data_IF_318419250366
#
_entry.id   IF_318419250366
#
_cell.length_a   1.000
_cell.length_b   1.000
_cell.length_c   1.000
_cell.angle_alpha   90.00
_cell.angle_beta   90.00
_cell.angle_gamma   90.00
#
_symmetry.space_group_name_H-M   'P 1'
#
loop_
_entity.id
_entity.type
_entity.pdbx_description
1 polymer ?
#
# COMPACT_ATOMS: atom_id res chain seq x y z
N UNK A 1 -9.79 -8.10 -3.45
CA UNK A 1 -9.27 -7.01 -3.05
C UNK A 1 -10.28 -5.53 -3.50
N UNK A 2 -10.52 -5.71 -5.16
CA UNK A 2 -11.33 -4.54 -5.33
C UNK A 2 -12.89 -4.19 -4.78
N UNK A 3 -13.31 -4.99 -4.34
CA UNK A 3 -14.55 -4.79 -3.23
C UNK A 3 -14.32 -3.90 -2.29
N UNK A 4 -13.22 -4.14 -1.63
CA UNK A 4 -12.73 -2.38 -0.75
C UNK A 4 -12.82 -1.14 -1.24
N UNK A 5 -12.47 -0.95 -2.25
CA UNK A 5 -12.52 0.28 -2.84
C UNK A 5 -14.28 0.57 -2.99
N UNK A 6 -13.77 2.24 -2.39
CA UNK A 6 -14.75 2.75 -2.34
C UNK A 6 -16.12 2.38 -2.71
N UNK A 7 -16.32 2.93 -3.81
CA UNK A 7 -16.89 2.61 -4.76
C UNK A 7 -17.79 1.41 -5.68
N UNK A 8 -16.45 0.72 -5.57
CA UNK A 8 -16.43 -0.73 -6.21
C UNK A 8 -17.85 -1.73 -4.83
N UNK A 9 -17.25 -0.93 -3.43
CA UNK A 9 -17.96 -1.52 -2.54
C UNK A 9 -19.89 -1.44 -2.31
N UNK A 10 -19.72 -0.19 -2.68
CA UNK A 10 -21.02 0.51 -2.99
C UNK A 10 -21.70 -0.83 -4.23
N UNK A 11 -21.16 -0.96 -5.16
CA UNK A 11 -21.30 -1.60 -6.51
C UNK A 11 -22.10 -3.39 -6.08
N UNK A 12 -20.55 -3.89 -5.29
CA UNK A 12 -20.91 -5.33 -4.82
C UNK A 12 -22.25 -4.86 -3.49
N UNK A 13 -22.67 -3.97 -3.27
CA UNK A 13 -24.29 -4.01 -2.23
C UNK A 13 -25.11 -4.24 -2.98
N UNK A 14 -24.90 -3.76 -3.69
CA UNK A 14 -26.16 -3.57 -5.24
C UNK A 14 -26.37 -4.65 -5.81
N UNK A 15 -25.17 -5.38 -5.53
CA UNK A 15 -25.62 -7.03 -6.35
C UNK A 15 -24.68 -6.71 -7.62
N UNK A 16 -24.09 -5.80 -8.07
CA UNK A 16 -23.93 -5.10 -9.61
C UNK A 16 -21.95 -5.80 -9.52
N UNK A 17 -21.75 -6.39 -10.40
CA UNK A 17 -20.06 -6.33 -10.66
C UNK A 17 -19.18 -5.15 -10.08
N UNK A 18 -18.39 -5.31 -8.92
CA UNK A 18 -17.76 -4.27 -7.96
C UNK A 18 -16.72 -3.30 -8.99
N UNK A 19 -17.21 -2.96 -10.05
CA UNK A 19 -16.73 -1.66 -10.79
C UNK A 19 -16.65 -0.78 -10.34
N UNK A 20 -15.12 0.12 -10.17
CA UNK A 20 -15.30 1.28 -9.79
C UNK A 20 -16.28 2.46 -10.22
N UNK A 21 -16.95 3.36 -9.52
CA UNK A 21 -17.64 4.62 -10.62
C UNK A 21 -16.74 5.53 -10.49
N UNK A 22 -16.95 6.55 -12.01
CA UNK A 22 -16.12 7.64 -12.03
C UNK A 22 -16.64 8.74 -11.06
N UNK A 23 -15.67 9.74 -10.32
CA UNK A 23 -15.78 10.72 -9.89
C UNK A 23 -16.25 11.98 -10.75
N UNK A 24 -17.32 12.90 -10.84
CA UNK A 24 -18.33 13.11 -9.95
C UNK A 24 -19.68 12.20 -10.32
N UNK A 25 -20.62 12.01 -9.60
CA UNK A 25 -20.89 12.21 -8.28
C UNK A 25 -20.31 11.45 -7.06
N UNK A 26 -19.57 12.11 -6.19
CA UNK A 26 -19.02 11.41 -4.94
C UNK A 26 -20.32 10.60 -3.97
N UNK A 27 -19.95 9.64 -3.65
CA UNK A 27 -21.01 8.63 -2.77
C UNK A 27 -21.40 9.51 -1.69
N UNK A 28 -20.98 10.76 -1.13
CA UNK A 28 -21.69 11.28 0.19
C UNK A 28 -22.82 12.07 -0.53
N UNK A 29 -22.65 12.48 -1.96
CA UNK A 29 -24.14 12.78 -2.68
C UNK A 29 -25.15 12.16 -2.82
N UNK A 30 -24.77 10.59 -3.74
CA UNK A 30 -25.03 9.38 -4.76
C UNK A 30 -24.03 8.67 -4.31
N UNK A 31 -24.72 7.36 -3.24
CA UNK A 31 -23.51 6.26 -3.13
C UNK A 31 -24.61 4.73 -3.22
N UNK A 32 -24.86 4.47 -1.86
CA UNK A 32 -25.45 3.15 -2.21
C UNK A 32 -27.38 2.97 -2.79
N UNK A 33 -27.48 2.66 -3.52
CA UNK A 33 -28.72 2.83 -3.68
C UNK A 33 -29.46 4.22 -4.34
N UNK A 34 -28.54 4.78 -4.60
CA UNK A 34 -28.38 6.24 -5.27
C UNK A 34 -28.59 7.13 -3.95
N UNK A 35 -28.11 7.29 -2.80
CA UNK A 35 -28.62 7.66 -1.45
C UNK A 35 -27.04 8.26 -0.90
N UNK A 36 -27.27 9.20 -0.53
CA UNK A 36 -26.09 9.85 0.16
C UNK A 36 -25.59 8.97 1.29
N UNK A 37 -23.81 8.52 1.09
CA UNK A 37 -23.26 7.66 1.88
C UNK A 37 -22.12 7.98 1.72
N UNK A 38 -21.50 7.50 3.32
CA UNK A 38 -20.51 7.09 3.79
C UNK A 38 -19.70 5.89 4.13
N UNK A 39 -18.82 5.91 3.58
CA UNK A 39 -18.03 4.62 3.42
C UNK A 39 -16.83 5.28 4.18
N UNK A 40 -16.68 4.14 5.31
CA UNK A 40 -15.24 4.57 6.24
C UNK A 40 -14.51 2.96 6.48
N UNK A 41 -13.40 2.95 7.18
CA UNK A 41 -13.43 1.83 7.29
C UNK A 41 -13.78 1.55 9.17
N UNK A 42 -13.79 0.76 9.64
CA UNK A 42 -14.03 -0.08 10.82
C UNK A 42 -13.27 0.65 11.92
N UNK A 43 -11.88 0.64 11.83
CA UNK A 43 -11.05 1.33 12.90
C UNK A 43 -11.53 2.79 13.01
N UNK A 44 -11.90 3.51 11.82
CA UNK A 44 -12.23 4.85 11.91
C UNK A 44 -13.61 4.82 12.46
N UNK A 45 -14.96 3.90 12.42
CA UNK A 45 -15.82 4.09 13.51
C UNK A 45 -15.61 3.08 14.74
N UNK A 46 -14.75 2.32 14.67
CA UNK A 46 -14.50 1.93 16.38
C UNK A 46 -13.79 2.91 17.19
N UNK A 47 -13.21 4.23 16.58
CA UNK A 47 -13.19 5.15 17.39
C UNK A 47 -14.39 5.88 18.12
N UNK A 48 -15.29 6.17 17.12
CA UNK A 48 -16.16 7.02 17.82
C UNK A 48 -16.96 7.03 18.89
N UNK A 49 -17.05 5.78 20.02
CA UNK A 49 -17.43 5.57 21.27
C UNK A 49 -16.59 6.39 22.05
N UNK A 50 -15.31 6.02 21.87
CA UNK A 50 -14.33 6.58 22.57
C UNK A 50 -14.65 8.27 22.69
N UNK A 51 -14.52 8.71 21.29
CA UNK A 51 -14.67 10.21 20.82
C UNK A 51 -15.68 10.62 21.28
N UNK A 52 -17.00 10.10 21.44
CA UNK A 52 -18.55 10.92 21.76
C UNK A 52 -18.14 10.77 23.40
N UNK A 53 -17.36 10.09 23.87
CA UNK A 53 -17.60 9.60 25.41
C UNK A 53 -16.85 10.61 25.96
N UNK A 54 -15.68 11.00 25.31
CA UNK A 54 -14.43 11.46 26.35
C UNK A 54 -14.27 12.78 25.70
N UNK A 55 -14.53 12.72 24.30
CA UNK A 55 -14.38 14.25 23.80
C UNK A 55 -13.38 14.55 22.66
N UNK A 56 -13.51 15.36 21.41
CA UNK A 56 -12.71 15.24 20.40
C UNK A 56 -10.80 15.47 20.89
N UNK A 57 -10.87 16.96 21.87
CA UNK A 57 -9.93 17.11 22.45
C UNK A 57 -9.20 15.89 23.00
N UNK A 58 -9.83 14.91 24.07
CA UNK A 58 -9.15 13.80 24.42
C UNK A 58 -8.54 13.01 23.49
N UNK A 59 -9.14 12.77 22.33
CA UNK A 59 -8.84 11.79 21.24
C UNK A 59 -7.40 12.80 20.67
N UNK A 60 -7.59 13.61 20.17
CA UNK A 60 -6.71 14.95 19.53
C UNK A 60 -5.06 14.82 20.25
N UNK A 61 -5.19 14.44 21.77
CA UNK A 61 -4.14 14.49 22.71
C UNK A 61 -3.46 12.87 22.57
N UNK A 62 -4.12 12.42 21.62
CA UNK A 62 -2.89 11.07 21.39
C UNK A 62 -2.40 11.40 19.88
N UNK A 63 -1.30 11.44 19.48
CA UNK A 63 -0.58 11.09 18.37
C UNK A 63 0.29 12.13 18.13
N UNK A 64 0.02 13.03 16.55
CA UNK A 64 1.44 14.29 16.39
C UNK A 64 0.17 14.80 16.27
N UNK A 65 0.53 16.90 16.42
CA UNK A 65 -0.21 17.35 15.83
C UNK A 65 -1.30 17.65 14.59
N UNK A 66 -0.67 16.78 13.32
CA UNK A 66 -1.36 16.71 12.50
C UNK A 66 -1.86 15.19 11.90
N UNK A 67 -1.28 14.52 12.56
CA UNK A 67 -2.37 12.35 12.84
C UNK A 67 -2.18 12.36 14.08
N UNK A 68 -3.68 12.84 14.58
CA UNK A 68 -4.23 12.44 15.72
C UNK A 68 -5.15 11.06 15.90
N UNK A 69 -4.53 10.60 17.35
CA UNK A 69 -4.96 9.18 17.25
C UNK A 69 -4.41 8.36 17.86
N UNK A 70 -4.55 6.99 17.82
CA UNK A 70 -4.21 5.30 17.75
C UNK A 70 -4.15 5.54 16.37
N UNK A 71 -2.99 4.35 16.02
CA UNK A 71 -2.99 3.76 14.95
C UNK A 71 -3.42 2.06 15.17
N UNK A 72 -3.62 1.11 14.82
CA UNK A 72 -3.54 -0.02 14.25
C UNK A 72 -2.66 -0.23 13.03
N UNK A 73 -1.50 -1.11 13.90
CA UNK A 73 -0.32 -1.51 13.00
C UNK A 73 -0.48 -3.33 13.22
N UNK A 74 0.12 -3.63 11.88
CA UNK A 74 -0.14 -5.30 11.51
C UNK A 74 0.93 -5.70 10.92
N UNK A 75 1.59 -6.73 11.94
CA UNK A 75 3.04 -7.64 11.49
C UNK A 75 2.90 -8.80 11.69
N UNK A 76 3.48 -9.24 10.20
CA UNK A 76 3.60 -10.53 9.41
C UNK A 76 4.62 -11.65 10.33
N UNK A 77 4.39 -12.88 9.35
CA UNK A 77 4.28 -14.02 10.70
C UNK A 77 6.48 -13.81 10.48
N UNK A 78 7.14 -13.16 9.81
CA UNK A 78 8.52 -13.19 9.32
C UNK A 78 8.65 -11.66 11.06
N UNK A 79 8.28 -11.33 11.87
CA UNK A 79 8.86 -10.65 13.03
C UNK A 79 8.65 -11.67 13.89
N UNK A 80 9.54 -11.91 15.09
CA UNK A 80 9.59 -12.81 16.21
C UNK A 80 8.18 -12.71 16.68
N UNK A 81 7.61 -11.40 17.21
CA UNK A 81 6.46 -11.29 18.01
C UNK A 81 5.45 -10.95 16.83
N UNK A 82 4.50 -12.10 15.66
CA UNK A 82 3.50 -11.08 14.90
C UNK A 82 2.35 -10.96 15.72
N UNK A 83 1.81 -9.98 15.01
CA UNK A 83 0.62 -9.06 15.92
C UNK A 83 -0.05 -8.17 15.37
N UNK A 84 -1.17 -7.85 15.77
CA UNK A 84 -1.92 -6.07 15.77
C UNK A 84 -1.55 -5.46 17.31
N UNK A 85 -0.86 -4.33 17.10
CA UNK A 85 -0.31 -3.70 17.96
C UNK A 85 -1.16 -2.26 18.08
N UNK A 86 -2.09 -1.63 19.04
CA UNK A 86 -2.45 0.13 19.06
C UNK A 86 -1.50 0.67 19.58
N UNK A 87 -1.04 1.30 18.97
CA UNK A 87 0.21 2.55 19.09
C UNK A 87 -0.42 4.10 18.87
N UNK A 88 0.04 5.00 19.43
CA UNK A 88 -0.03 6.24 18.99
C UNK A 88 0.56 6.28 18.17
N UNK A 89 -0.22 7.75 17.03
CA UNK A 89 0.33 8.13 16.00
C UNK A 89 2.07 8.73 16.11
N UNK A 90 2.94 8.98 15.44
CA UNK A 90 4.01 9.25 15.92
C UNK A 90 4.48 8.81 16.05
N UNK A 91 4.50 7.37 16.85
CA UNK A 91 5.27 6.71 17.81
C UNK A 91 6.59 6.05 16.47
N UNK A 92 7.51 6.16 17.10
CA UNK A 92 8.97 5.53 16.08
C UNK A 92 8.71 3.97 15.68
N UNK A 93 9.59 4.06 14.04
CA UNK A 93 9.13 2.82 13.53
C UNK A 93 9.93 1.65 14.75
N UNK A 94 11.20 2.66 14.61
CA UNK A 94 11.85 1.73 15.39
C UNK A 94 11.01 0.57 16.63
N UNK A 95 10.58 1.56 17.61
CA UNK A 95 9.39 0.68 18.43
C UNK A 95 8.95 -0.11 18.21
N UNK A 96 7.56 0.02 17.19
CA UNK A 96 7.35 -0.86 16.26
C UNK A 96 8.07 -2.49 15.91
N UNK A 97 8.74 -2.05 15.53
CA UNK A 97 9.78 -3.39 14.70
C UNK A 97 10.68 -4.26 15.82
N UNK A 98 11.33 -3.29 16.47
CA UNK A 98 11.94 -3.69 17.34
C UNK A 98 11.53 -4.14 19.19
N UNK A 99 10.82 -3.16 19.07
CA UNK A 99 10.50 -3.08 20.76
C UNK A 99 9.26 -4.40 20.66
N UNK A 100 7.92 -3.93 19.62
CA UNK A 100 6.64 -4.65 20.07
C UNK A 100 7.05 -5.68 19.12
N UNK A 101 7.48 -5.95 17.64
CA UNK A 101 7.37 -6.80 16.99
C UNK A 101 8.49 -8.09 17.34
N UNK A 102 9.44 -7.35 18.50
CA UNK A 102 10.80 -8.04 18.78
C UNK A 102 11.76 -8.59 17.58
N UNK A 103 11.77 -7.55 16.52
CA UNK A 103 12.47 -7.84 15.44
C UNK A 103 12.33 -9.15 14.54
N UNK A 104 13.15 -9.30 13.76
CA UNK A 104 12.97 -10.42 12.57
C UNK A 104 12.93 -11.61 12.89
N UNK A 105 12.62 -12.91 12.79
CA UNK A 105 12.75 -14.10 12.48
C UNK A 105 13.80 -14.69 11.66
N UNK A 106 14.21 -13.75 10.57
CA UNK A 106 15.19 -13.83 8.91
C UNK A 106 15.83 -12.70 9.28
N UNK A 107 16.87 -12.87 8.25
CA UNK A 107 17.37 -11.04 7.93
C UNK A 107 16.40 -10.67 6.83
N UNK A 108 16.08 -9.32 7.17
CA UNK A 108 15.29 -8.71 6.50
C UNK A 108 16.01 -7.43 5.45
N UNK A 109 15.82 -7.50 4.14
CA UNK A 109 16.00 -5.63 3.92
C UNK A 109 15.40 -4.64 3.38
N UNK A 110 14.10 -5.28 3.56
CA UNK A 110 13.09 -4.08 3.34
C UNK A 110 11.48 -4.13 4.34
N UNK A 111 10.83 -3.73 4.21
CA UNK A 111 9.11 -3.91 5.13
C UNK A 111 8.66 -2.96 4.19
N UNK A 112 7.53 -4.00 3.53
CA UNK A 112 6.27 -3.36 2.77
C UNK A 112 5.40 -2.36 3.95
N UNK A 113 4.98 -1.60 3.82
CA UNK A 113 3.96 -0.82 4.95
C UNK A 113 3.23 0.24 4.21
N UNK A 114 1.67 -0.76 4.67
CA UNK A 114 0.66 -0.12 4.19
C UNK A 114 0.04 -1.17 3.08
N UNK A 115 -0.04 -1.89 2.88
CA UNK A 115 -0.39 -3.58 2.05
C UNK A 115 0.29 -3.14 0.50
N UNK A 116 -0.45 -3.87 0.07
CA UNK A 116 0.68 -4.07 -1.70
C UNK A 116 0.76 -2.76 -2.30
N UNK A 117 -0.21 -1.79 -2.42
CA UNK A 117 -0.05 -0.86 -2.69
C UNK A 117 1.02 0.53 -1.65
N UNK A 118 1.28 0.30 -1.02
CA UNK A 118 2.06 0.94 -0.21
C UNK A 118 3.78 0.91 -0.26
N UNK A 119 4.20 2.00 1.06
CA UNK A 119 5.80 1.81 0.23
C UNK A 119 5.98 0.64 0.86
N UNK A 120 7.52 0.39 -0.30
CA UNK A 120 8.47 -0.48 0.43
C UNK A 120 9.84 0.78 1.00
N UNK A 121 9.70 0.01 2.15
CA UNK A 121 10.86 1.09 3.01
C UNK A 121 11.72 0.15 3.61
N UNK A 122 13.65 0.68 2.97
CA UNK A 122 14.33 -0.18 3.12
C UNK A 122 15.00 -0.41 4.94
N UNK A 123 15.25 -1.39 5.50
CA UNK A 123 16.07 -1.45 6.87
C UNK A 123 16.25 -0.83 7.45
N UNK A 124 17.53 0.39 6.51
CA UNK A 124 18.51 1.08 6.89
C UNK A 124 17.71 2.63 7.10
N UNK A 125 16.21 2.48 6.52
CA UNK A 125 15.50 3.94 6.89
C UNK A 125 14.13 4.14 7.93
N UNK A 126 13.95 2.63 8.33
CA UNK A 126 12.78 2.58 9.75
C UNK A 126 13.23 3.46 10.43
N UNK A 127 14.35 3.73 11.15
CA UNK A 127 15.11 4.18 12.00
C UNK A 127 14.47 6.03 11.69
N UNK A 128 14.43 6.42 10.93
CA UNK A 128 14.03 7.69 10.44
C UNK A 128 12.85 8.12 10.24
N UNK A 129 11.67 7.37 10.39
CA UNK A 129 10.03 7.04 10.54
C UNK A 129 9.52 6.70 11.66
N UNK A 130 8.33 7.62 11.80
CA UNK A 130 7.32 7.52 12.69
C UNK A 130 5.99 7.27 12.09
N UNK A 131 5.27 6.70 12.83
CA UNK A 131 4.00 5.94 12.59
C UNK A 131 2.99 7.04 12.23
N UNK A 132 2.64 8.24 11.14
CA UNK A 132 2.17 8.95 11.47
C UNK A 132 1.93 9.09 9.49
N UNK A 133 0.96 10.06 9.15
CA UNK A 133 1.43 10.00 7.61
C UNK A 133 2.22 10.92 7.10
N UNK A 134 2.84 12.07 7.35
CA UNK A 134 3.49 13.20 7.31
C UNK A 134 4.70 12.47 7.25
N UNK A 135 5.02 11.85 8.01
CA UNK A 135 6.63 11.05 8.07
C UNK A 135 7.04 10.51 6.92
N UNK A 136 5.78 9.17 6.54
CA UNK A 136 6.28 8.57 5.34
C UNK A 136 5.87 8.91 4.02
N UNK A 137 4.55 10.28 3.99
CA UNK A 137 4.55 10.97 2.88
C UNK A 137 6.03 11.86 2.45
N UNK A 138 6.75 12.41 3.59
CA UNK A 138 8.06 13.21 3.13
C UNK A 138 9.06 12.61 3.57
N UNK A 139 9.14 10.77 3.29
CA UNK A 139 10.23 9.84 2.59
C UNK A 139 9.75 9.22 1.69
N UNK A 140 8.69 9.67 1.01
CA UNK A 140 8.50 8.93 -0.12
C UNK A 140 7.38 7.75 -0.40
N UNK A 141 6.89 7.48 0.98
CA UNK A 141 6.06 6.17 1.10
C UNK A 141 5.02 6.45 1.37
N UNK A 142 4.45 5.61 2.03
CA UNK A 142 2.53 5.72 2.11
C UNK A 142 2.60 4.59 3.77
N UNK A 143 1.80 5.40 4.06
CA UNK A 143 1.43 4.14 5.91
C UNK A 143 0.48 3.42 5.27
N UNK A 144 -0.61 3.93 4.39
CA UNK A 144 -1.77 3.27 4.54
C UNK A 144 -2.51 2.67 5.81
N UNK A 145 -3.12 1.31 5.87
CA UNK A 145 -3.82 0.87 6.95
C UNK A 145 -2.77 0.41 7.59
N UNK A 146 -1.26 0.53 7.62
CA UNK A 146 -0.16 0.30 8.50
C UNK A 146 0.16 -1.45 8.98
N UNK A 147 -0.50 -1.68 7.90
CA UNK A 147 0.13 -3.43 7.60
C UNK A 147 1.61 -3.30 7.48
N UNK A 148 2.43 -4.41 8.03
CA UNK A 148 3.76 -4.39 7.56
C UNK A 148 4.17 -5.30 7.26
N UNK A 149 4.20 -5.87 6.03
CA UNK A 149 5.27 -7.23 5.42
C UNK A 149 6.73 -7.49 5.49
N UNK A 150 7.36 -7.84 6.50
CA UNK A 150 8.95 -7.88 6.17
C UNK A 150 9.28 -8.68 5.11
N UNK A 151 10.23 -8.09 4.34
CA UNK A 151 10.46 -8.71 2.69
C UNK A 151 11.96 -9.43 2.80
N UNK A 152 12.09 -10.79 3.22
CA UNK A 152 13.77 -11.41 3.83
C UNK A 152 15.02 -10.94 2.34
N UNK A 153 15.90 -10.54 3.34
CA UNK A 153 17.12 -10.89 2.51
C UNK A 153 17.22 -11.52 0.84
N UNK A 154 16.89 -12.98 1.21
CA UNK A 154 16.97 -14.22 0.61
C UNK A 154 16.06 -13.95 -1.03
N UNK A 155 14.40 -12.74 -0.43
CA UNK A 155 13.81 -12.95 -1.95
C UNK A 155 14.02 -12.16 -2.51
N UNK A 156 13.90 -12.26 -3.91
CA UNK A 156 14.64 -11.83 -5.33
C UNK A 156 13.69 -10.30 -5.28
N UNK A 157 14.36 -9.36 -5.24
CA UNK A 157 13.42 -7.76 -5.90
C UNK A 157 12.52 -8.12 -7.12
N UNK A 158 13.19 -8.57 -7.80
CA UNK A 158 12.68 -8.93 -9.07
C UNK A 158 11.48 -9.62 -8.91
N UNK A 159 11.33 -10.86 -8.22
CA UNK A 159 10.06 -11.48 -7.93
C UNK A 159 9.49 -10.85 -7.30
N UNK A 160 9.82 -9.77 -6.24
CA UNK A 160 8.42 -9.27 -6.01
C UNK A 160 7.42 -8.12 -6.36
N UNK A 161 8.41 -7.61 -7.41
CA UNK A 161 7.88 -6.57 -8.91
C UNK A 161 6.98 -7.47 -9.28
N UNK A 162 6.97 -8.42 -10.07
CA UNK A 162 6.75 -9.92 -10.70
C UNK A 162 5.11 -9.86 -10.16
N UNK A 163 5.01 -10.24 -8.35
CA UNK A 163 4.32 -10.14 -7.68
C UNK A 163 2.91 -8.55 -7.26
N UNK A 164 3.53 -8.28 -7.49
CA UNK A 164 3.08 -6.61 -7.20
C UNK A 164 2.07 -6.59 -8.47
N UNK A 165 2.99 -6.59 -9.35
CA UNK A 165 2.05 -6.86 -11.25
C UNK A 165 1.16 -7.64 -11.26
N UNK A 166 1.60 -9.30 -11.06
CA UNK A 166 0.47 -10.17 -10.72
C UNK A 166 -0.64 -10.01 -9.79
N UNK A 167 -0.32 -9.25 -8.80
CA UNK A 167 -1.65 -9.18 -7.30
C UNK A 167 -2.59 -7.91 -8.37
N UNK A 168 -1.82 -6.94 -8.56
CA UNK A 168 -2.84 -5.95 -9.34
C UNK A 168 -3.77 -6.52 -10.79
N UNK A 169 -3.11 -7.06 -11.19
CA UNK A 169 -3.60 -8.08 -12.55
C UNK A 169 -4.71 -8.85 -11.80
N UNK A 170 -4.63 -9.68 -10.97
CA UNK A 170 -5.64 -10.64 -10.36
C UNK A 170 -6.74 -10.01 -9.62
N UNK A 171 -6.05 -8.95 -9.36
CA UNK A 171 -7.42 -8.06 -8.84
C UNK A 171 -8.12 -6.53 -8.99
N UNK A 172 -7.66 -6.45 -10.80
CA UNK A 172 -8.19 -5.76 -11.39
C UNK A 172 -9.81 -5.88 -11.79
N UNK A 173 -10.77 -4.75 -11.29
CA UNK A 173 -12.10 -4.84 -11.46
C UNK A 173 -11.98 -4.94 -13.32
N UNK A 174 -11.15 -4.52 -13.96
CA UNK A 174 -11.39 -4.38 -15.78
C UNK A 174 -11.55 -3.35 -16.15
N UNK A 175 -11.95 -2.53 -15.61
CA UNK A 175 -12.47 -1.03 -16.05
C UNK A 175 -11.90 0.26 -16.53
N UNK A 176 -10.80 0.16 -15.99
CA UNK A 176 -9.90 1.08 -17.11
C UNK A 176 -8.74 0.06 -17.52
N UNK A 177 -7.86 0.75 -18.57
CA UNK A 177 -7.10 0.23 -19.28
C UNK A 177 -5.60 0.04 -18.97
N UNK A 178 -5.27 1.11 -18.30
CA UNK A 178 -3.95 1.34 -17.82
C UNK A 178 -4.17 0.43 -16.42
N UNK A 179 -4.73 0.24 -15.73
CA UNK A 179 -4.86 -1.02 -14.89
C UNK A 179 -5.04 -2.35 -15.23
N UNK A 180 -5.88 -2.19 -16.08
CA UNK A 180 -6.44 -3.72 -16.88
C UNK A 180 -5.36 -4.61 -17.64
N UNK A 181 -4.74 -3.68 -18.82
CA UNK A 181 -3.72 -4.08 -19.16
C UNK A 181 -2.28 -4.16 -18.49
N UNK A 182 -1.75 -2.69 -18.38
CA UNK A 182 -0.77 -2.03 -17.77
C UNK A 182 -0.01 -3.42 -16.74
N UNK A 183 -0.89 -3.75 -15.71
CA UNK A 183 -0.16 -4.82 -14.84
C UNK A 183 -0.26 -6.11 -15.43
N UNK A 184 -0.89 -6.66 -16.23
CA UNK A 184 -0.69 -7.65 -17.29
C UNK A 184 1.12 -7.39 -17.99
N UNK A 185 1.11 -6.40 -18.63
CA UNK A 185 2.62 -6.06 -19.28
C UNK A 185 3.54 -5.72 -17.94
N UNK A 186 3.40 -5.57 -17.27
CA UNK A 186 4.74 -5.37 -16.15
C UNK A 186 4.67 -6.38 -15.37
N UNK A 187 3.61 -7.52 -15.68
CA UNK A 187 3.84 -9.05 -14.86
C UNK A 187 4.57 -9.84 -16.10
N UNK A 188 4.45 -9.50 -17.24
CA UNK A 188 5.02 -10.23 -18.52
C UNK A 188 6.24 -9.49 -18.63
N UNK A 189 6.63 -8.23 -18.27
CA UNK A 189 7.91 -8.06 -18.67
C UNK A 189 9.22 -8.59 -17.76
N UNK A 190 8.36 -8.31 -16.24
CA UNK A 190 9.15 -8.86 -14.87
C UNK A 190 9.52 -10.32 -15.30
N UNK A 191 8.43 -11.01 -15.30
CA UNK A 191 8.57 -12.73 -15.34
C UNK A 191 9.59 -13.14 -16.65
N UNK A 192 9.55 -12.28 -17.95
CA UNK A 192 10.46 -12.04 -19.19
C UNK A 192 11.51 -12.07 -18.71
N UNK A 193 11.69 -11.14 -17.83
CA UNK A 193 13.17 -10.93 -17.75
C UNK A 193 14.06 -11.57 -16.29
N UNK A 194 13.20 -12.48 -15.72
CA UNK A 194 13.51 -13.98 -15.08
C UNK A 194 13.69 -15.08 -15.45
N UNK A 195 13.04 -15.39 -16.52
CA UNK A 195 13.06 -16.36 -17.05
C UNK A 195 13.62 -16.66 -18.33
N UNK A 196 14.31 -15.33 -18.87
CA UNK A 196 15.07 -15.86 -20.00
C UNK A 196 16.07 -14.32 -20.45
N UNK A 197 16.48 -14.46 -21.22
CA UNK A 197 17.75 -13.41 -21.38
C UNK A 197 17.44 -12.17 -21.78
N UNK A 198 15.85 -11.99 -21.64
CA UNK A 198 15.93 -10.56 -22.05
C UNK A 198 15.95 -9.52 -20.54
N UNK A 199 16.18 -8.29 -21.09
CA UNK A 199 16.32 -7.77 -20.27
C UNK A 199 15.25 -5.91 -20.47
N UNK A 200 14.68 -5.52 -19.13
CA UNK A 200 13.62 -4.69 -19.48
C UNK A 200 14.32 -3.12 -19.63
N UNK A 201 13.81 -2.45 -20.76
CA UNK A 201 14.47 -1.21 -20.95
C UNK A 201 13.26 -0.63 -19.91
N UNK A 202 14.52 0.53 -19.76
CA UNK A 202 14.42 1.26 -18.05
C UNK A 202 13.09 2.14 -18.48
N UNK A 203 13.03 2.84 -19.56
CA UNK A 203 11.87 3.50 -20.00
C UNK A 203 10.28 3.45 -20.17
N UNK A 204 10.71 1.93 -20.75
CA UNK A 204 9.84 1.52 -20.96
C UNK A 204 8.45 1.15 -19.76
N UNK A 205 9.58 0.58 -18.79
CA UNK A 205 9.29 0.44 -17.55
C UNK A 205 8.65 1.64 -16.63
N UNK A 206 9.36 2.26 -16.58
CA UNK A 206 8.93 3.82 -15.97
C UNK A 206 7.45 4.59 -16.81
N UNK A 207 7.56 4.52 -17.72
CA UNK A 207 6.45 5.21 -19.09
C UNK A 207 5.17 4.10 -18.60
N UNK A 208 5.34 3.06 -18.36
CA UNK A 208 4.19 2.03 -17.65
C UNK A 208 4.00 2.65 -16.52
N UNK A 209 4.49 2.80 -15.68
CA UNK A 209 4.58 3.09 -14.15
C UNK A 209 3.80 4.53 -14.33
N UNK A 210 4.33 5.40 -15.10
CA UNK A 210 3.46 6.85 -14.94
C UNK A 210 2.24 6.89 -15.53
N UNK A 211 1.92 6.23 -16.79
CA UNK A 211 0.68 5.86 -17.26
C UNK A 211 -0.53 5.44 -16.22
N UNK A 212 0.21 4.08 -15.58
CA UNK A 212 -0.70 3.44 -14.14
C UNK A 212 -1.24 4.36 -13.48
N UNK A 213 -0.18 5.03 -12.79
CA UNK A 213 -0.27 6.23 -11.99
C UNK A 213 -1.48 7.30 -12.28
N UNK A 214 -1.17 7.91 -13.49
CA UNK A 214 -1.69 9.01 -14.10
C UNK A 214 -3.27 8.54 -14.38
N UNK A 215 -3.26 7.59 -14.86
CA UNK A 215 -4.26 6.85 -15.49
C UNK A 215 -5.72 6.16 -15.45
N UNK A 216 -5.18 5.95 -14.05
CA UNK A 216 -5.91 4.50 -13.14
C UNK A 216 -7.46 5.31 -12.79
N UNK A 217 -8.63 4.54 -12.68
CA UNK A 217 -9.68 5.45 -12.17
C UNK A 217 -9.73 4.93 -10.45
N UNK A 218 -8.70 4.63 -9.93
CA UNK A 218 -8.88 3.62 -8.63
C UNK A 218 -7.31 3.47 -7.89
N UNK A 219 -6.81 3.79 -6.27
CA UNK A 219 -5.67 3.40 -5.91
C UNK A 219 -5.42 2.31 -6.46
N UNK A 220 -6.28 1.15 -6.79
CA UNK A 220 -5.67 -0.20 -7.04
C UNK A 220 -4.25 -0.14 -8.08
N UNK A 221 -4.66 0.67 -9.72
CA UNK A 221 -3.81 0.96 -10.92
C UNK A 221 -2.91 2.24 -10.35
N UNK A 222 -3.53 2.99 -9.83
CA UNK A 222 -2.43 4.35 -9.49
C UNK A 222 -1.59 4.20 -8.41
N UNK A 223 -1.91 3.31 -7.67
CA UNK A 223 -1.06 3.09 -6.19
C UNK A 223 0.18 1.66 -6.49
N UNK A 224 -0.15 0.99 -7.36
CA UNK A 224 0.89 -0.19 -7.47
C UNK A 224 2.33 0.50 -8.49
N UNK A 225 2.52 1.70 -8.44
CA UNK A 225 3.55 1.96 -9.14
C UNK A 225 4.76 2.28 -7.81
N UNK A 226 3.92 3.05 -6.64
CA UNK A 226 4.88 3.35 -5.42
C UNK A 226 5.65 2.45 -5.18
N UNK A 227 5.66 1.35 -4.35
CA UNK A 227 6.17 -0.11 -3.97
C UNK A 227 7.48 -0.51 -5.24
N UNK A 228 7.02 -0.46 -7.02
CA UNK A 228 7.61 -1.08 -7.54
C UNK A 228 9.01 0.44 -7.89
N UNK A 229 8.81 1.78 -7.76
CA UNK A 229 9.64 3.06 -7.76
C UNK A 229 10.65 2.93 -6.59
N UNK A 230 10.01 2.61 -5.62
CA UNK A 230 10.52 2.03 -4.61
C UNK A 230 12.03 1.11 -4.13
N UNK A 231 11.29 -0.10 -5.35
CA UNK A 231 12.19 -1.29 -5.15
C UNK A 231 13.42 -0.95 -6.25
N UNK A 232 12.84 -0.35 -7.60
CA UNK A 232 13.88 0.84 -8.70
C UNK A 232 15.15 1.35 -7.71
N UNK A 233 14.25 2.25 -6.84
CA UNK A 233 15.31 3.39 -6.18
C UNK A 233 16.12 2.60 -5.33
N UNK A 234 15.13 2.09 -4.00
CA UNK A 234 16.48 1.49 -3.20
C UNK A 234 17.28 -0.13 -3.39
N UNK A 235 16.52 -0.62 -4.37
CA UNK A 235 17.26 -2.29 -4.60
C UNK A 235 17.81 -1.97 -6.56
N UNK A 236 18.52 -0.93 -6.36
CA UNK A 236 19.00 -0.47 -7.86
C UNK A 236 19.78 -1.66 -8.44
N UNK A 237 20.84 -1.82 -7.60
CA UNK A 237 22.05 -2.96 -7.34
C UNK A 237 21.70 -4.60 -7.52
N UNK A 238 20.51 -4.61 -7.11
CA UNK A 238 20.05 -6.21 -6.94
C UNK A 238 19.39 -6.23 -8.37
N UNK A 239 18.94 -5.13 -8.64
CA UNK A 239 17.73 -5.14 -10.05
C UNK A 239 18.55 -4.75 -11.04
N UNK A 240 19.36 -4.64 -11.49
CA UNK A 240 20.46 -4.00 -12.58
C UNK A 240 20.69 -5.33 -13.36
N UNK A 241 20.96 -6.37 -12.85
CA UNK A 241 21.06 -7.31 -14.13
C UNK A 241 19.65 -7.45 -14.87
N UNK A 242 18.34 -6.85 -14.46
CA UNK A 242 17.46 -7.73 -15.18
C UNK A 242 17.28 -6.55 -16.46
N UNK A 243 17.63 -5.27 -16.37
CA UNK A 243 17.68 -4.14 -17.20
C UNK A 243 18.73 -4.10 -18.24
N UNK A 244 18.20 -3.44 -18.89
CA UNK A 244 19.06 -2.80 -20.40
C UNK A 244 20.47 -2.22 -19.43
N UNK A 245 21.47 -2.44 -20.05
CA UNK A 245 22.84 -1.08 -19.19
C UNK A 245 22.93 0.04 -20.14
#
# INVERSE_FOLDING_TARGET
YICGEETALLASLEGARPEVRVRPPFPTVEGLFRKPTIVNNVETFANLPFIVKNGGAAYAAIGTADSTGPKLVSLDSNFKTPGCYEVAMGTPLTTVVHDLGGGFRVPVKAIQVGGPLGGIVPADRVDSLTVDFESFKNAGFLLGHAGVVAIPEAFPMIEYIEHLFAFTAAESCGKCFPCRLGSVRGQELTQRARTSDYRIDRQLLDDLLETMQATSLCALGGGVPLPIQNALQYFADELKPFFEG
#
